data_IF_536010909074
#
_entry.id   IF_536010909074
#
_cell.length_a   1.000
_cell.length_b   1.000
_cell.length_c   1.000
_cell.angle_alpha   90.00
_cell.angle_beta   90.00
_cell.angle_gamma   90.00
#
_symmetry.space_group_name_H-M   'P 1'
#
loop_
_entity.id
_entity.type
_entity.pdbx_description
1 polymer ?
#
# COMPACT_ATOMS: atom_id res chain seq x y z
N UNK A 1 64.03 40.30 7.61
CA UNK A 1 62.65 40.07 7.67
C UNK A 1 62.38 41.24 9.11
N UNK A 2 61.82 42.48 8.59
CA UNK A 2 61.77 43.33 9.70
C UNK A 2 60.65 42.99 10.87
N UNK A 3 60.97 44.01 11.82
CA UNK A 3 60.40 43.13 13.50
C UNK A 3 58.73 43.96 13.30
N UNK A 4 58.90 45.02 12.71
CA UNK A 4 57.48 45.68 12.66
C UNK A 4 56.47 44.99 11.58
N UNK A 5 57.18 44.38 10.29
CA UNK A 5 55.93 43.03 9.50
C UNK A 5 55.74 42.27 10.06
N UNK A 6 56.45 41.53 10.99
CA UNK A 6 55.64 40.32 11.51
C UNK A 6 55.30 40.54 12.63
N UNK A 7 55.10 42.01 13.52
CA UNK A 7 54.59 42.39 14.23
C UNK A 7 53.22 42.94 13.39
N UNK A 8 52.78 43.35 12.23
CA UNK A 8 51.54 43.69 11.42
C UNK A 8 50.55 42.47 11.43
N UNK A 9 51.88 41.48 10.55
CA UNK A 9 51.15 40.12 10.61
C UNK A 9 50.20 38.83 11.27
N UNK A 10 50.96 39.54 12.62
CA UNK A 10 50.63 38.92 13.94
C UNK A 10 49.03 38.97 14.39
N UNK A 11 49.14 40.79 14.05
CA UNK A 11 47.78 41.43 14.57
C UNK A 11 46.87 41.02 13.69
N UNK A 12 47.04 40.80 12.18
CA UNK A 12 45.95 40.51 11.48
C UNK A 12 45.52 39.23 11.61
N UNK A 13 46.71 38.36 11.74
CA UNK A 13 46.03 36.78 12.33
C UNK A 13 45.08 36.78 13.45
N UNK A 14 45.89 38.24 14.49
CA UNK A 14 44.95 37.82 15.61
C UNK A 14 43.26 38.59 15.46
N UNK A 15 43.36 39.51 14.54
CA UNK A 15 41.99 40.06 14.27
C UNK A 15 41.11 39.35 13.27
N UNK A 16 41.50 38.28 12.59
CA UNK A 16 40.99 37.37 11.69
C UNK A 16 40.48 36.48 12.94
N UNK A 17 41.43 36.24 14.08
CA UNK A 17 41.12 35.05 15.27
C UNK A 17 39.53 35.56 15.90
N UNK A 18 39.96 37.10 16.32
CA UNK A 18 38.65 37.54 17.11
C UNK A 18 37.24 37.62 16.12
N UNK A 19 37.66 37.52 14.93
CA UNK A 19 36.18 38.20 14.28
C UNK A 19 35.82 36.68 14.12
N UNK A 20 36.23 35.52 14.23
CA UNK A 20 35.85 34.29 13.80
C UNK A 20 35.44 34.02 15.34
N UNK A 21 35.83 34.53 16.51
CA UNK A 21 35.44 34.30 17.75
C UNK A 21 33.87 34.91 17.82
N UNK A 22 34.08 35.92 17.67
CA UNK A 22 32.45 36.88 17.77
C UNK A 22 31.95 36.37 16.82
N UNK A 23 31.87 35.68 15.93
CA UNK A 23 31.06 35.20 14.44
C UNK A 23 30.26 33.79 15.61
N UNK A 24 31.15 33.37 16.15
CA UNK A 24 31.31 31.73 16.77
C UNK A 24 30.48 31.79 18.09
N UNK A 25 30.84 33.06 18.66
CA UNK A 25 30.06 33.31 20.17
C UNK A 25 28.13 33.69 19.93
N UNK A 26 28.04 34.49 18.32
CA UNK A 26 26.81 34.60 17.94
C UNK A 26 26.09 33.93 17.83
N UNK A 27 27.08 32.88 16.97
CA UNK A 27 26.05 30.80 16.47
C UNK A 27 25.61 30.57 17.94
N UNK A 28 26.56 30.44 18.64
CA UNK A 28 26.08 29.99 20.37
C UNK A 28 24.97 30.53 20.61
N UNK A 29 24.90 31.81 20.77
CA UNK A 29 23.53 32.66 21.50
C UNK A 29 22.40 32.49 20.61
N UNK A 30 22.12 32.40 19.27
CA UNK A 30 21.37 32.26 18.56
C UNK A 30 20.79 30.72 18.50
N UNK A 31 21.45 29.76 18.87
CA UNK A 31 21.29 28.04 18.90
C UNK A 31 20.53 28.44 20.55
N UNK A 32 20.70 29.35 21.96
CA UNK A 32 20.50 29.02 22.77
C UNK A 32 19.30 29.91 23.45
N UNK A 33 18.40 30.98 22.06
CA UNK A 33 17.58 31.65 21.75
C UNK A 33 16.48 31.23 21.12
N UNK A 34 17.00 30.05 20.25
CA UNK A 34 15.50 29.46 19.23
C UNK A 34 16.41 28.29 19.47
N UNK A 35 16.45 26.76 20.38
CA UNK A 35 16.55 25.63 20.70
C UNK A 35 16.03 24.90 19.18
N UNK A 36 14.65 25.28 19.27
CA UNK A 36 14.23 24.57 18.24
C UNK A 36 14.14 24.50 16.89
N UNK A 37 15.18 25.67 16.84
CA UNK A 37 15.42 25.59 15.57
C UNK A 37 16.93 25.00 15.14
N UNK A 38 16.79 23.55 15.19
CA UNK A 38 18.32 22.61 15.82
C UNK A 38 17.91 21.54 14.49
N UNK A 39 18.74 21.82 13.43
CA UNK A 39 18.53 20.27 12.32
C UNK A 39 18.00 19.52 12.50
N UNK A 40 18.72 18.42 14.12
CA UNK A 40 18.21 17.45 13.99
C UNK A 40 16.47 17.58 14.78
N UNK A 41 16.21 18.34 15.47
CA UNK A 41 14.44 18.57 15.72
C UNK A 41 13.81 18.82 14.31
N UNK A 42 14.38 19.75 13.19
CA UNK A 42 13.54 19.52 12.01
C UNK A 42 13.29 18.26 11.24
N UNK A 43 14.33 17.02 11.40
CA UNK A 43 14.84 15.93 11.53
C UNK A 43 13.51 14.86 11.83
N UNK A 44 13.08 14.87 13.19
CA UNK A 44 11.98 14.68 13.83
C UNK A 44 10.84 15.00 13.40
N UNK A 45 10.57 16.15 13.25
CA UNK A 45 9.59 16.76 12.89
C UNK A 45 9.11 16.43 11.13
N UNK A 46 10.35 16.42 10.78
CA UNK A 46 10.29 15.62 9.35
C UNK A 46 9.60 14.22 9.22
N UNK A 47 10.16 13.43 10.25
CA UNK A 47 10.09 12.34 10.31
C UNK A 47 8.75 12.03 10.57
N UNK A 48 8.23 12.55 12.06
CA UNK A 48 6.77 12.67 12.15
C UNK A 48 5.54 13.11 11.34
N UNK A 49 6.02 14.11 10.86
CA UNK A 49 4.99 14.74 9.53
C UNK A 49 4.75 13.46 8.38
N UNK A 50 5.91 12.89 7.60
CA UNK A 50 6.11 11.79 7.01
C UNK A 50 5.64 10.14 7.66
N UNK A 51 5.49 10.26 8.51
CA UNK A 51 4.76 9.03 9.29
C UNK A 51 3.29 8.88 9.48
N UNK A 52 2.72 10.10 9.82
CA UNK A 52 1.35 10.33 9.47
C UNK A 52 0.62 10.81 8.49
N UNK A 53 1.43 10.72 7.59
CA UNK A 53 0.73 11.19 6.13
C UNK A 53 0.76 9.37 5.80
N UNK A 54 1.76 8.71 5.87
CA UNK A 54 1.92 7.23 5.26
C UNK A 54 0.55 6.52 6.15
N UNK A 55 0.03 6.86 7.32
CA UNK A 55 -0.92 6.00 7.91
C UNK A 55 -2.16 6.94 7.50
N UNK A 56 -2.50 8.03 7.18
CA UNK A 56 -3.58 8.31 7.07
C UNK A 56 -3.79 8.12 5.56
N UNK A 57 -2.58 7.77 4.10
CA UNK A 57 -3.19 7.52 3.28
C UNK A 57 -3.26 5.82 2.56
N UNK A 58 -3.03 4.98 3.96
CA UNK A 58 -2.91 3.92 4.54
C UNK A 58 -4.71 3.81 4.94
N UNK A 59 -5.16 4.51 5.65
CA UNK A 59 -6.47 4.35 6.19
C UNK A 59 -7.55 5.26 5.09
N UNK A 60 -6.94 6.09 4.38
CA UNK A 60 -7.96 5.86 2.84
C UNK A 60 -7.91 5.47 1.88
N UNK A 61 -7.12 4.48 1.48
CA UNK A 61 -7.00 3.36 0.91
C UNK A 61 -7.39 2.42 0.98
N UNK A 62 -7.68 1.71 2.40
CA UNK A 62 -8.71 1.26 3.36
C UNK A 62 -10.61 1.65 3.02
N UNK A 63 -10.54 2.84 3.49
CA UNK A 63 -11.73 3.50 2.77
C UNK A 63 -12.40 2.93 2.21
N UNK A 64 -11.52 3.57 0.96
CA UNK A 64 -12.24 3.43 -0.41
C UNK A 64 -12.03 1.88 -0.74
N UNK A 65 -11.58 0.92 -0.30
CA UNK A 65 -12.27 -0.18 -0.89
C UNK A 65 -13.10 -0.83 -0.31
N UNK A 66 -13.35 -0.30 0.99
CA UNK A 66 -14.88 -0.89 1.64
C UNK A 66 -15.89 -0.36 1.10
N UNK A 67 -15.51 1.32 0.49
CA UNK A 67 -17.15 2.00 -0.13
C UNK A 67 -16.60 1.27 -1.23
N UNK A 68 -15.69 0.44 -2.25
CA UNK A 68 -15.87 -0.13 -3.53
C UNK A 68 -16.54 -1.00 -3.44
N UNK A 69 -16.32 -2.22 -2.62
CA UNK A 69 -16.51 -3.54 -2.08
C UNK A 69 -18.57 -3.31 -2.07
N UNK A 70 -18.62 -2.08 -1.23
CA UNK A 70 -20.12 -2.13 -1.07
C UNK A 70 -20.87 -1.64 -2.19
N UNK A 71 -20.37 -0.95 -3.19
CA UNK A 71 -21.14 -0.10 -4.29
C UNK A 71 -21.44 -1.24 -5.36
N UNK A 72 -20.23 -2.15 -5.11
CA UNK A 72 -20.39 -3.42 -6.73
C UNK A 72 -21.27 -4.43 -5.67
N UNK A 73 -21.36 -4.42 -4.71
CA UNK A 73 -22.07 -5.39 -4.03
C UNK A 73 -23.95 -4.99 -4.23
N UNK A 74 -24.21 -3.76 -3.87
CA UNK A 74 -25.22 -2.87 -4.51
C UNK A 74 -25.24 -3.00 -5.48
N UNK A 75 -24.95 -2.59 -6.64
CA UNK A 75 -24.94 -2.92 -8.05
C UNK A 75 -25.47 -4.44 -8.92
N UNK A 76 -25.26 -5.23 -7.64
CA UNK A 76 -25.17 -6.99 -8.40
C UNK A 76 -26.31 -7.16 -8.02
N UNK A 77 -26.93 -6.26 -6.56
CA UNK A 77 -28.37 -6.60 -5.84
C UNK A 77 -29.24 -5.74 -7.51
N UNK A 78 -28.96 -4.36 -7.02
CA UNK A 78 -29.77 -3.89 -8.32
C UNK A 78 -30.15 -4.61 -9.56
N UNK A 79 -28.94 -5.33 -10.37
CA UNK A 79 -28.72 -6.05 -11.04
C UNK A 79 -30.35 -7.09 -11.39
N UNK A 80 -30.16 -7.63 -10.08
CA UNK A 80 -30.77 -9.00 -9.85
C UNK A 80 -32.06 -8.34 -9.62
N UNK A 81 -32.38 -7.46 -9.21
CA UNK A 81 -33.83 -6.90 -9.53
C UNK A 81 -34.69 -6.42 -10.38
N UNK A 82 -33.60 -5.89 -11.28
CA UNK A 82 -34.06 -5.28 -12.30
C UNK A 82 -34.30 -6.64 -13.61
N UNK A 83 -33.34 -8.03 -13.67
CA UNK A 83 -33.97 -8.70 -14.36
C UNK A 83 -35.19 -9.55 -13.79
N UNK A 84 -35.25 -9.62 -12.12
CA UNK A 84 -36.89 -9.97 -12.18
C UNK A 84 -38.03 -9.19 -12.12
N UNK A 85 -37.48 -7.74 -12.30
CA UNK A 85 -38.69 -6.67 -12.62
C UNK A 85 -38.90 -6.92 -14.35
N UNK A 86 -37.93 -7.27 -14.69
CA UNK A 86 -38.16 -8.20 -16.45
C UNK A 86 -38.89 -9.19 -16.88
N UNK A 87 -38.98 -10.22 -15.96
CA UNK A 87 -39.53 -11.37 -15.67
C UNK A 87 -40.45 -11.15 -15.25
N UNK A 88 -40.85 -10.25 -14.30
CA UNK A 88 -42.58 -9.85 -14.27
C UNK A 88 -42.99 -9.23 -15.07
N UNK A 89 -42.67 -8.12 -15.87
CA UNK A 89 -43.18 -7.59 -17.05
C UNK A 89 -43.44 -8.34 -17.83
N UNK A 90 -42.79 -9.69 -18.58
CA UNK A 90 -42.70 -10.61 -19.50
C UNK A 90 -43.93 -11.48 -19.00
N UNK A 91 -44.05 -12.01 -18.10
CA UNK A 91 -45.03 -13.09 -17.89
C UNK A 91 -46.25 -12.40 -17.44
N UNK A 92 -46.41 -10.47 -17.06
CA UNK A 92 -47.67 -10.09 -17.58
C UNK A 92 -48.36 -9.63 -18.83
N UNK A 93 -47.26 -10.12 -19.77
CA UNK A 93 -47.92 -10.24 -21.19
C UNK A 93 -48.30 -11.26 -21.72
N UNK A 94 -47.37 -12.08 -21.57
CA UNK A 94 -47.52 -13.52 -21.58
C UNK A 94 -49.18 -14.45 -21.69
N UNK A 95 -50.04 -13.61 -20.25
CA UNK A 95 -51.47 -14.39 -19.89
C UNK A 95 -51.76 -15.66 -19.27
N UNK A 96 -50.39 -16.12 -19.58
CA UNK A 96 -50.12 -18.11 -19.39
C UNK A 96 -49.83 -18.30 -17.72
N UNK A 97 -49.29 -17.24 -17.17
CA UNK A 97 -48.91 -17.56 -16.35
C UNK A 97 -49.30 -18.36 -14.77
N UNK A 98 -48.57 -19.32 -13.78
CA UNK A 98 -49.43 -20.40 -13.15
C UNK A 98 -48.44 -20.01 -11.77
N UNK A 99 -49.08 -20.96 -10.81
CA UNK A 99 -48.37 -21.17 -8.82
C UNK A 99 -47.06 -21.37 -9.59
N UNK A 100 -46.78 -22.07 -10.54
CA UNK A 100 -45.03 -22.34 -10.34
C UNK A 100 -44.45 -21.13 -10.60
N UNK A 101 -45.19 -20.31 -11.80
CA UNK A 101 -44.24 -18.98 -12.05
C UNK A 101 -44.12 -18.17 -10.97
N UNK A 102 -45.30 -17.81 -9.90
CA UNK A 102 -45.26 -17.15 -8.77
C UNK A 102 -44.51 -17.69 -7.77
N UNK A 103 -44.37 -18.76 -7.75
CA UNK A 103 -43.33 -19.63 -6.32
C UNK A 103 -41.98 -19.19 -6.99
N UNK A 104 -41.70 -19.17 -7.83
CA UNK A 104 -40.10 -19.08 -8.54
C UNK A 104 -40.20 -17.23 -8.20
N UNK A 105 -40.92 -16.59 -8.75
CA UNK A 105 -40.82 -15.30 -8.27
C UNK A 105 -40.42 -14.55 -7.22
N UNK A 106 -41.32 -15.29 -6.05
CA UNK A 106 -41.55 -15.43 -4.70
C UNK A 106 -40.02 -15.78 -4.09
N UNK A 107 -39.55 -17.38 -4.29
CA UNK A 107 -38.09 -17.61 -4.50
C UNK A 107 -37.36 -16.49 -4.38
N UNK A 108 -37.08 -16.25 -5.72
CA UNK A 108 -35.90 -14.84 -6.47
C UNK A 108 -36.00 -13.77 -5.23
N UNK A 109 -37.13 -13.23 -5.08
CA UNK A 109 -37.32 -12.06 -4.24
C UNK A 109 -36.85 -12.14 -3.08
N UNK A 110 -36.87 -13.66 -2.25
CA UNK A 110 -36.85 -13.77 -0.78
C UNK A 110 -35.19 -14.24 -1.07
N UNK A 111 -34.22 -14.69 -1.62
CA UNK A 111 -33.02 -15.04 -1.95
C UNK A 111 -32.31 -13.31 -2.20
N UNK A 112 -32.73 -12.26 -2.63
CA UNK A 112 -32.24 -10.96 -3.40
C UNK A 112 -32.26 -10.32 -1.75
N UNK A 113 -33.38 -10.31 -1.44
CA UNK A 113 -33.98 -9.94 0.47
C UNK A 113 -32.94 -10.56 1.56
N UNK A 114 -32.60 -11.88 1.35
CA UNK A 114 -31.98 -12.61 2.41
C UNK A 114 -30.17 -12.21 2.12
N UNK A 115 -29.85 -12.29 1.08
CA UNK A 115 -28.26 -11.67 0.60
C UNK A 115 -28.13 -9.97 0.95
N UNK A 116 -29.30 -9.20 0.78
CA UNK A 116 -29.60 -7.80 1.00
C UNK A 116 -28.66 -7.47 2.93
N UNK A 117 -30.15 -8.16 3.52
CA UNK A 117 -30.11 -8.28 5.01
C UNK A 117 -28.70 -9.10 5.60
N UNK A 118 -28.02 -10.05 4.59
CA UNK A 118 -26.82 -10.99 5.18
C UNK A 118 -25.77 -10.42 4.05
N UNK A 119 -25.33 -9.04 4.11
CA UNK A 119 -24.61 -8.81 2.89
C UNK A 119 -23.27 -9.77 3.09
N UNK A 120 -22.76 -9.87 2.42
CA UNK A 120 -21.49 -10.90 2.89
C UNK A 120 -20.12 -10.32 3.57
N UNK A 121 -19.86 -9.98 4.58
CA UNK A 121 -19.02 -9.63 5.61
C UNK A 121 -17.68 -8.92 4.57
N UNK A 122 -17.43 -7.41 4.96
CA UNK A 122 -16.36 -6.88 4.96
C UNK A 122 -15.91 -7.30 6.67
N UNK A 123 -14.53 -8.65 6.69
CA UNK A 123 -14.01 -8.05 8.16
C UNK A 123 -13.03 -7.22 8.26
N UNK A 124 -12.54 -6.73 8.86
CA UNK A 124 -11.61 -5.79 9.40
C UNK A 124 -10.77 -6.64 10.22
N UNK A 125 -9.59 -7.65 9.22
CA UNK A 125 -8.49 -8.17 10.20
C UNK A 125 -7.34 -6.89 10.46
N UNK A 126 -7.12 -7.15 12.16
CA UNK A 126 -5.51 -6.18 11.96
C UNK A 126 -4.54 -7.40 12.02
N UNK A 127 -3.69 -7.12 11.31
CA UNK A 127 -2.10 -7.68 11.09
C UNK A 127 -1.22 -7.25 12.80
N UNK A 128 -0.94 -8.27 13.40
CA UNK A 128 -0.83 -8.42 14.90
C UNK A 128 0.87 -8.81 14.57
N UNK A 129 1.40 -8.04 13.80
CA UNK A 129 2.91 -8.29 13.16
C UNK A 129 3.77 -6.93 13.05
N UNK A 130 3.50 -5.65 13.26
CA UNK A 130 3.95 -4.47 13.25
C UNK A 130 3.58 -3.36 14.28
N UNK A 131 4.43 -2.05 14.64
CA UNK A 131 4.19 -1.52 15.80
C UNK A 131 2.55 -0.28 15.19
N UNK A 132 2.20 -0.17 13.80
CA UNK A 132 0.89 -0.03 13.38
C UNK A 132 0.14 -1.74 13.07
N UNK A 133 -0.96 -1.24 13.70
CA UNK A 133 -2.26 -1.97 12.94
C UNK A 133 -2.64 -2.40 11.55
N UNK A 134 -1.86 -3.18 10.82
CA UNK A 134 -3.05 -3.06 9.26
C UNK A 134 -4.26 -3.96 9.42
N UNK A 135 -4.88 -2.86 8.82
CA UNK A 135 -6.36 -3.18 8.79
C UNK A 135 -6.74 -3.96 7.29
N UNK A 136 -6.75 -4.78 6.89
CA UNK A 136 -6.97 -5.76 5.93
C UNK A 136 -8.74 -6.01 5.82
N UNK A 137 -8.90 -5.99 4.39
CA UNK A 137 -10.83 -5.89 4.17
C UNK A 137 -10.49 -7.56 3.37
N UNK A 138 -10.86 -8.28 4.04
CA UNK A 138 -11.33 -9.41 3.76
C UNK A 138 -12.40 -9.82 3.05
N UNK A 139 -12.84 -9.65 1.89
CA UNK A 139 -14.12 -10.37 1.02
C UNK A 139 -14.49 -11.77 1.61
N UNK A 140 -15.70 -12.05 2.63
CA UNK A 140 -15.95 -13.15 2.46
C UNK A 140 -17.21 -13.50 1.36
N UNK A 141 -17.21 -13.13 0.59
CA UNK A 141 -17.38 -13.44 -0.81
C UNK A 141 -15.84 -14.36 -1.49
N UNK A 142 -15.80 -15.51 -0.90
CA UNK A 142 -14.70 -16.09 -1.61
C UNK A 142 -15.02 -16.04 -3.18
N UNK A 143 -13.89 -14.94 -3.59
CA UNK A 143 -13.95 -14.97 -5.17
C UNK A 143 -14.38 -15.64 -5.70
N UNK A 144 -15.17 -16.01 -6.48
CA UNK A 144 -14.85 -17.07 -7.42
C UNK A 144 -13.59 -16.84 -7.61
N UNK A 145 -12.69 -18.41 -7.07
CA UNK A 145 -11.26 -18.08 -7.19
C UNK A 145 -10.79 -17.76 -8.61
N UNK A 146 -10.55 -15.97 -9.31
CA UNK A 146 -10.00 -15.91 -10.34
C UNK A 146 -8.67 -17.19 -10.83
N UNK A 147 -9.45 -18.34 -10.96
CA UNK A 147 -8.34 -19.44 -11.22
C UNK A 147 -7.65 -18.98 -12.01
N UNK A 148 -6.41 -18.97 -11.13
CA UNK A 148 -4.61 -18.28 -11.55
C UNK A 148 -5.26 -18.62 -13.13
N UNK A 149 -5.59 -16.93 -14.06
CA UNK A 149 -5.58 -17.17 -15.22
C UNK A 149 -4.76 -18.55 -15.96
N UNK A 150 -5.64 -19.64 -16.28
CA UNK A 150 -5.27 -21.15 -16.43
C UNK A 150 -4.24 -21.21 -17.53
N UNK A 151 -3.74 -19.93 -17.81
CA UNK A 151 -2.71 -20.19 -19.35
C UNK A 151 -1.42 -19.16 -18.34
N UNK A 152 -1.35 -19.19 -16.89
CA UNK A 152 -0.27 -18.95 -16.61
C UNK A 152 0.99 -19.26 -16.99
N UNK A 153 2.49 -18.51 -17.38
CA UNK A 153 3.53 -19.46 -17.44
C UNK A 153 4.14 -19.28 -16.56
N UNK A 154 5.26 -20.56 -16.28
CA UNK A 154 6.59 -20.11 -15.26
C UNK A 154 7.58 -19.13 -16.26
N UNK A 155 7.85 -18.03 -15.31
CA UNK A 155 8.46 -17.04 -15.83
C UNK A 155 10.47 -17.34 -15.53
N UNK A 156 9.98 -18.14 -14.04
CA UNK A 156 11.29 -18.00 -14.14
C UNK A 156 11.35 -19.55 -12.83
N UNK A 157 12.08 -19.80 -12.72
CA UNK A 157 12.76 -21.77 -12.30
C UNK A 157 11.76 -22.35 -13.09
N UNK A 158 11.08 -23.44 -12.40
CA UNK A 158 10.21 -24.21 -12.61
C UNK A 158 10.72 -25.81 -12.97
N UNK A 159 12.26 -25.66 -12.70
CA UNK A 159 13.15 -27.27 -13.12
C UNK A 159 13.35 -27.99 -11.25
N UNK A 160 12.72 -27.36 -10.55
CA UNK A 160 12.96 -27.58 -8.89
C UNK A 160 13.92 -26.95 -8.06
N UNK A 161 14.33 -27.65 -7.21
CA UNK A 161 15.22 -27.21 -5.92
C UNK A 161 16.63 -27.81 -6.64
N UNK A 162 17.71 -26.59 -7.31
CA UNK A 162 19.14 -26.58 -6.86
C UNK A 162 19.72 -25.61 -7.02
N UNK A 163 20.73 -25.73 -7.77
CA UNK A 163 21.97 -24.88 -7.82
C UNK A 163 22.49 -24.05 -9.45
N UNK A 164 21.82 -24.91 -10.74
CA UNK A 164 21.96 -24.39 -11.65
C UNK A 164 21.24 -22.97 -11.46
N UNK A 165 21.16 -22.42 -13.51
CA UNK A 165 20.55 -20.81 -13.57
C UNK A 165 18.97 -21.06 -13.55
N UNK A 166 18.83 -22.47 -13.67
CA UNK A 166 17.27 -22.71 -14.25
C UNK A 166 16.21 -23.33 -12.86
N UNK A 167 17.16 -23.53 -11.73
CA UNK A 167 16.45 -23.97 -10.20
C UNK A 167 16.75 -22.66 -9.26
N UNK A 168 16.20 -22.90 -8.12
CA UNK A 168 15.89 -21.87 -7.28
C UNK A 168 15.68 -22.44 -6.20
N UNK A 169 16.54 -22.43 -4.93
CA UNK A 169 16.77 -22.45 -3.27
C UNK A 169 16.19 -21.62 -2.50
N UNK A 170 14.98 -21.87 -2.08
CA UNK A 170 14.01 -21.06 -1.08
C UNK A 170 14.35 -19.84 -1.91
N UNK A 171 13.64 -18.78 -2.86
CA UNK A 171 13.66 -17.38 -2.46
C UNK A 171 13.05 -16.70 -2.17
N UNK A 172 13.61 -15.73 -1.28
CA UNK A 172 12.95 -14.37 -0.57
C UNK A 172 12.58 -13.50 -1.29
N UNK A 173 12.74 -13.02 -2.14
CA UNK A 173 12.25 -11.82 -2.49
C UNK A 173 11.96 -11.95 -4.30
N UNK A 174 11.52 -10.96 -4.85
CA UNK A 174 11.55 -10.63 -6.31
C UNK A 174 11.01 -9.04 -6.42
N UNK A 175 12.02 -8.99 -7.41
CA UNK A 175 12.07 -7.04 -7.95
C UNK A 175 11.77 -7.36 -9.25
N UNK A 176 11.02 -6.44 -10.27
CA UNK A 176 11.41 -6.38 -11.89
C UNK A 176 11.40 -4.97 -11.65
N UNK A 177 12.35 -4.49 -12.58
CA UNK A 177 13.06 -3.50 -13.02
C UNK A 177 12.21 -2.87 -14.17
N UNK A 178 12.81 -1.82 -14.56
CA UNK A 178 12.01 -0.80 -15.45
C UNK A 178 12.00 -1.15 -16.94
N UNK A 179 13.01 -2.18 -17.04
CA UNK A 179 13.32 -2.77 -18.69
C UNK A 179 12.72 -4.26 -18.60
N UNK A 180 11.16 -4.55 -17.43
CA UNK A 180 10.72 -5.85 -17.46
C UNK A 180 11.87 -7.33 -17.18
N UNK A 181 13.30 -6.95 -16.79
CA UNK A 181 13.71 -8.14 -15.89
C UNK A 181 13.79 -8.41 -14.81
N UNK A 182 13.43 -9.80 -14.25
CA UNK A 182 13.11 -9.93 -12.74
C UNK A 182 14.14 -10.64 -12.23
N UNK A 183 14.69 -9.63 -10.99
CA UNK A 183 15.90 -10.33 -10.00
C UNK A 183 14.76 -11.10 -8.50
N UNK A 184 15.72 -11.75 -8.81
CA UNK A 184 15.30 -13.16 -7.84
C UNK A 184 16.27 -13.24 -6.57
N UNK A 185 15.71 -13.19 -5.35
CA UNK A 185 16.80 -13.19 -4.34
C UNK A 185 16.96 -14.83 -3.80
N UNK A 186 17.68 -15.86 -4.48
CA UNK A 186 17.62 -16.94 -4.15
C UNK A 186 18.67 -17.61 -3.36
N UNK A 187 17.53 -17.32 -2.03
CA UNK A 187 17.92 -17.39 -0.75
C UNK A 187 19.17 -18.10 -0.08
N UNK A 188 18.73 -20.03 -0.19
CA UNK A 188 19.44 -20.69 -0.14
C UNK A 188 21.08 -20.94 -0.47
N UNK A 189 20.91 -20.83 -2.43
CA UNK A 189 21.94 -20.65 -3.07
C UNK A 189 22.68 -19.46 -2.95
N UNK A 190 22.41 -18.54 -1.86
CA UNK A 190 23.41 -17.14 -1.69
C UNK A 190 23.82 -16.45 -2.95
N UNK A 191 22.38 -16.16 -3.56
CA UNK A 191 23.22 -15.50 -4.68
C UNK A 191 21.74 -14.83 -5.32
N UNK A 192 22.09 -13.06 -6.54
CA UNK A 192 20.38 -12.77 -6.87
C UNK A 192 20.77 -13.46 -8.09
N UNK A 193 19.79 -13.79 -8.83
CA UNK A 193 18.95 -14.13 -10.72
C UNK A 193 18.54 -13.10 -11.35
N UNK A 194 19.04 -12.82 -12.59
CA UNK A 194 18.65 -11.90 -13.43
C UNK A 194 17.30 -13.13 -14.18
N UNK A 195 16.67 -12.89 -14.78
CA UNK A 195 15.96 -13.56 -15.80
C UNK A 195 15.12 -12.42 -16.48
N UNK A 196 15.08 -12.92 -17.93
CA UNK A 196 14.64 -12.23 -19.12
C UNK A 196 13.92 -12.99 -19.70
#
# INVERSE_FOLDING_TARGET
MDLSEHQQRLNEELNHISHGYNEFKQTINEHKQNPQNHSLLEQINQWETNSIEIIQQKAKECRESVMKSSQTFINDIEMKFNDLSKQIQQLQKENDFNEINLNYLTNQLRKITEELNNPPNISIEHGSHSFINEISIISLIKPKLNKWKQNAITVAGGNGRGQELNQLDRPDGIFIDKNQNILIADGENHRIVEWK
#
